data_IF_831477183086
#
_entry.id   IF_831477183086
#
_cell.length_a   1.000
_cell.length_b   1.000
_cell.length_c   1.000
_cell.angle_alpha   90.00
_cell.angle_beta   90.00
_cell.angle_gamma   90.00
#
_symmetry.space_group_name_H-M   'P 1'
#
loop_
_entity.id
_entity.type
_entity.pdbx_description
1 polymer ?
#
# COMPACT_ATOMS: atom_id res chain seq x y z
N UNK A 1 -1.59 18.02 3.82
CA UNK A 1 -2.16 17.55 5.35
C UNK A 1 -3.17 18.72 6.16
N UNK A 2 -3.44 17.93 7.50
CA UNK A 2 -4.70 18.46 7.94
C UNK A 2 -3.98 18.88 9.20
N UNK A 3 -2.22 18.61 9.71
CA UNK A 3 -1.92 19.44 11.28
C UNK A 3 -2.18 21.08 10.91
N UNK A 4 -2.06 21.62 10.05
CA UNK A 4 -2.53 23.22 10.21
C UNK A 4 -3.60 23.81 10.58
N UNK A 5 -4.74 22.85 10.60
CA UNK A 5 -6.35 22.32 10.59
C UNK A 5 -6.28 22.47 12.31
N UNK A 6 -5.43 21.30 12.97
CA UNK A 6 -5.88 20.68 14.12
C UNK A 6 -4.87 21.07 15.16
N UNK A 7 -5.49 20.94 16.36
CA UNK A 7 -4.45 21.58 17.42
C UNK A 7 -3.84 20.35 18.07
N UNK A 8 -4.74 19.16 17.78
CA UNK A 8 -4.40 17.66 17.98
C UNK A 8 -4.40 16.97 17.11
N UNK A 9 -3.66 15.66 17.19
CA UNK A 9 -4.01 14.61 15.75
C UNK A 9 -3.70 13.34 16.47
N UNK A 10 -4.51 12.32 17.16
CA UNK A 10 -4.08 11.16 17.30
C UNK A 10 -4.25 10.27 16.31
N UNK A 11 -3.61 9.14 15.92
CA UNK A 11 -3.85 7.69 15.34
C UNK A 11 -4.25 6.44 15.91
N UNK A 12 -5.00 5.76 15.50
CA UNK A 12 -5.42 4.78 16.14
C UNK A 12 -4.92 4.09 14.93
N UNK A 13 -4.02 2.70 15.14
CA UNK A 13 -3.84 1.17 14.19
C UNK A 13 -3.66 0.10 15.24
N UNK A 14 -4.34 -1.07 14.14
CA UNK A 14 -3.77 -2.20 15.10
C UNK A 14 -3.04 -2.47 14.94
N UNK A 15 -2.29 -2.18 14.14
CA UNK A 15 -0.32 -2.34 13.63
C UNK A 15 0.55 -2.28 14.82
N UNK A 16 1.85 -2.74 15.04
CA UNK A 16 2.46 -2.73 16.30
C UNK A 16 3.49 -1.13 15.77
N UNK A 17 3.46 -0.51 14.79
CA UNK A 17 4.44 0.43 14.30
C UNK A 17 3.73 0.80 12.97
N UNK A 18 4.10 2.11 12.31
CA UNK A 18 3.52 3.05 11.55
C UNK A 18 3.60 2.44 10.18
N UNK A 19 2.95 2.68 9.26
CA UNK A 19 3.44 2.26 7.92
C UNK A 19 4.11 0.70 7.72
N UNK A 20 3.67 -0.43 8.42
CA UNK A 20 4.14 -1.67 8.30
C UNK A 20 4.39 -2.19 7.64
N UNK A 21 3.67 -1.92 6.12
CA UNK A 21 3.92 -2.38 5.35
C UNK A 21 4.34 -1.92 4.04
N UNK A 22 5.35 -1.02 4.46
CA UNK A 22 6.24 -0.01 3.44
C UNK A 22 7.52 0.80 4.46
N UNK A 23 7.80 0.56 5.60
CA UNK A 23 8.57 0.55 6.32
C UNK A 23 9.40 -1.08 7.54
N UNK A 24 10.31 -0.48 7.46
CA UNK A 24 10.79 -1.84 8.69
C UNK A 24 10.66 -1.23 10.40
N UNK A 25 11.69 -1.93 10.94
CA UNK A 25 11.36 -1.71 12.79
C UNK A 25 12.33 0.42 12.45
N UNK A 26 13.23 0.03 12.02
CA UNK A 26 13.99 1.19 12.21
C UNK A 26 13.50 2.48 11.96
N UNK A 27 13.29 2.32 10.09
CA UNK A 27 12.82 3.47 9.55
C UNK A 27 10.83 3.95 10.16
N UNK A 28 10.43 2.97 10.98
CA UNK A 28 8.96 3.15 11.55
C UNK A 28 9.17 3.57 12.78
N UNK A 29 10.24 3.69 13.42
CA UNK A 29 10.48 4.13 14.63
C UNK A 29 11.02 5.96 14.83
N UNK A 30 11.50 6.03 13.70
CA UNK A 30 12.23 7.39 12.91
C UNK A 30 10.68 8.55 12.57
N UNK A 31 10.27 7.68 11.45
CA UNK A 31 8.97 8.09 11.31
C UNK A 31 7.93 8.44 12.75
N UNK A 32 7.87 7.62 13.68
CA UNK A 32 7.15 7.71 14.54
C UNK A 32 8.06 8.94 15.67
N UNK A 33 8.65 8.90 16.46
CA UNK A 33 9.73 9.96 16.69
C UNK A 33 9.56 11.47 15.93
N UNK A 34 9.48 11.34 14.91
CA UNK A 34 9.20 12.72 13.83
C UNK A 34 7.77 13.17 14.17
N UNK A 35 6.93 12.44 13.76
CA UNK A 35 5.14 12.65 13.82
C UNK A 35 5.31 12.83 15.86
N UNK A 36 5.42 12.32 16.39
CA UNK A 36 5.73 12.76 17.97
C UNK A 36 6.13 13.98 18.67
N UNK A 37 7.38 14.42 17.98
CA UNK A 37 8.15 15.83 18.04
C UNK A 37 6.89 16.98 17.50
N UNK A 38 6.10 16.56 16.43
CA UNK A 38 5.22 17.54 15.86
C UNK A 38 3.85 17.61 16.61
N UNK A 39 3.70 16.52 17.69
CA UNK A 39 2.33 16.91 18.43
C UNK A 39 1.56 15.89 18.03
N UNK A 40 1.39 14.42 17.27
CA UNK A 40 0.73 13.54 16.87
C UNK A 40 0.88 12.47 18.20
N UNK A 41 -0.04 11.86 18.32
CA UNK A 41 -0.31 10.75 19.66
C UNK A 41 -0.47 9.26 18.92
N UNK A 42 0.17 8.90 19.05
CA UNK A 42 -0.53 7.18 18.61
C UNK A 42 -0.80 6.09 20.11
N UNK A 43 -1.94 5.62 19.35
CA UNK A 43 -2.26 4.03 19.74
C UNK A 43 -2.05 3.09 19.17
N UNK A 44 -0.80 2.57 18.88
CA UNK A 44 -0.67 1.41 18.09
C UNK A 44 -1.36 -0.24 18.93
N UNK A 45 -1.37 -0.81 18.17
CA UNK A 45 -1.56 -2.28 18.50
C UNK A 45 -2.91 -2.45 19.40
N UNK A 46 -4.20 -0.98 18.44
CA UNK A 46 -5.40 -0.80 19.52
C UNK A 46 -6.41 -0.65 17.98
N UNK A 47 -7.62 -0.32 18.05
CA UNK A 47 -8.45 0.28 17.14
C UNK A 47 -9.91 0.91 18.09
N UNK A 48 -10.08 1.86 17.43
CA UNK A 48 -11.62 1.93 17.82
C UNK A 48 -12.88 0.90 17.82
N UNK A 49 -13.03 0.76 19.27
CA UNK A 49 -14.65 -0.48 19.45
C UNK A 49 -15.84 0.04 19.51
N UNK A 50 -16.01 1.12 19.84
CA UNK A 50 -17.36 2.43 19.69
C UNK A 50 -16.99 3.87 19.36
N UNK A 51 -18.19 4.16 18.58
CA UNK A 51 -18.34 5.38 18.61
C UNK A 51 -19.52 6.22 19.05
N UNK A 52 -19.68 7.08 20.21
CA UNK A 52 -20.88 7.63 20.82
C UNK A 52 -20.77 9.08 20.71
N UNK A 53 -21.23 9.96 19.72
CA UNK A 53 -21.51 11.06 19.17
C UNK A 53 -19.82 11.23 18.50
N UNK A 54 -19.17 12.27 19.61
CA UNK A 54 -17.56 13.00 19.10
C UNK A 54 -16.68 11.91 20.10
N UNK A 55 -16.86 11.34 20.56
CA UNK A 55 -15.65 9.89 21.57
C UNK A 55 -15.47 9.35 20.57
N UNK A 56 -14.49 8.47 20.41
CA UNK A 56 -14.01 6.92 19.82
C UNK A 56 -13.91 6.18 21.12
N UNK A 57 -14.36 5.06 21.60
CA UNK A 57 -13.79 4.29 22.25
C UNK A 57 -13.09 3.34 21.96
N UNK A 58 -11.51 3.43 22.30
CA UNK A 58 -10.48 2.28 22.07
C UNK A 58 -10.94 0.86 22.62
N UNK A 59 -10.26 -0.12 22.28
CA UNK A 59 -10.06 -1.55 22.77
C UNK A 59 -9.41 -1.73 24.11
N UNK A 60 -8.81 -0.80 23.81
CA UNK A 60 -7.81 -0.60 25.32
C UNK A 60 -8.88 0.10 26.42
N UNK A 61 -9.86 0.83 26.37
CA UNK A 61 -10.61 1.21 27.13
C UNK A 61 -10.30 3.18 27.10
N UNK A 62 -9.27 3.32 26.54
CA UNK A 62 -9.11 4.60 26.72
C UNK A 62 -10.52 5.64 25.29
N UNK A 63 -10.43 6.85 26.03
CA UNK A 63 -11.57 7.06 25.05
C UNK A 63 -11.05 8.78 24.47
N UNK A 64 -11.09 8.79 23.50
CA UNK A 64 -10.83 10.00 22.13
C UNK A 64 -11.58 10.90 22.26
N UNK A 65 -12.41 11.88 22.30
CA UNK A 65 -12.60 13.19 21.72
C UNK A 65 -12.13 13.57 20.76
N UNK A 66 -13.16 13.96 19.57
CA UNK A 66 -12.63 14.22 18.28
C UNK A 66 -13.62 15.23 17.53
N UNK A 67 -13.45 16.43 16.95
CA UNK A 67 -14.14 17.09 16.09
C UNK A 67 -14.48 16.71 14.40
N UNK A 68 -12.90 15.92 14.59
CA UNK A 68 -12.75 15.66 13.00
C UNK A 68 -12.19 13.79 13.06
N UNK A 69 -12.87 12.98 12.52
CA UNK A 69 -12.75 11.63 12.25
C UNK A 69 -12.54 11.35 10.96
N UNK A 70 -10.71 11.16 10.65
CA UNK A 70 -10.75 10.51 9.43
C UNK A 70 -10.52 8.83 9.62
N UNK A 71 -11.36 7.78 8.74
CA UNK A 71 -11.00 6.72 8.64
C UNK A 71 -10.60 6.13 7.50
N UNK A 72 -9.50 5.50 7.53
CA UNK A 72 -8.36 4.84 6.82
C UNK A 72 -8.03 4.23 6.66
N UNK A 73 -8.99 3.06 7.38
CA UNK A 73 -8.90 1.54 7.25
C UNK A 73 -8.39 0.54 6.02
N UNK A 74 -7.81 1.01 5.30
CA UNK A 74 -7.37 0.47 3.81
C UNK A 74 -8.59 0.01 2.39
N UNK A 75 -8.08 -0.30 1.56
CA UNK A 75 -9.34 -0.63 0.47
C UNK A 75 -9.17 -2.00 -0.05
N UNK A 76 -10.63 -2.04 -0.94
CA UNK A 76 -10.54 -3.42 -1.47
C UNK A 76 -11.23 -3.18 -2.56
N UNK A 77 -9.96 -4.24 -3.62
CA UNK A 77 -10.12 -4.33 -4.86
C UNK A 77 -11.66 -4.58 -5.31
N UNK A 78 -12.18 -3.56 -6.28
CA UNK A 78 -14.01 -4.04 -6.78
C UNK A 78 -13.26 -4.88 -7.85
N UNK A 79 -13.54 -6.27 -7.78
CA UNK A 79 -13.35 -7.18 -8.67
C UNK A 79 -14.83 -7.79 -9.12
N UNK A 80 -15.53 -7.65 -8.57
CA UNK A 80 -17.21 -8.15 -9.01
C UNK A 80 -17.73 -8.58 -10.35
N UNK A 81 -17.12 -7.07 -11.30
CA UNK A 81 -17.63 -7.33 -12.41
C UNK A 81 -17.07 -8.47 -13.89
N UNK A 82 -15.75 -8.84 -12.98
CA UNK A 82 -14.94 -9.76 -13.69
C UNK A 82 -15.03 -10.82 -13.49
N UNK A 83 -15.45 -11.30 -11.74
CA UNK A 83 -15.81 -12.47 -11.53
C UNK A 83 -17.46 -12.70 -11.61
N UNK A 84 -17.87 -12.29 -11.72
CA UNK A 84 -19.54 -12.53 -12.30
C UNK A 84 -19.68 -13.09 -14.32
N UNK A 85 -18.03 -12.64 -14.82
CA UNK A 85 -18.25 -12.86 -16.24
C UNK A 85 -17.59 -14.15 -16.05
N UNK A 86 -17.08 -14.80 -15.20
CA UNK A 86 -16.28 -15.17 -15.41
C UNK A 86 -14.98 -15.29 -14.71
N UNK A 87 -14.37 -14.65 -15.15
CA UNK A 87 -12.82 -14.37 -15.20
C UNK A 87 -11.88 -14.41 -13.64
N UNK A 88 -10.59 -14.76 -13.62
CA UNK A 88 -10.45 -15.07 -12.34
C UNK A 88 -9.99 -14.17 -11.45
N UNK A 89 -9.88 -14.26 -9.94
CA UNK A 89 -10.19 -13.03 -9.14
C UNK A 89 -9.59 -13.96 -8.06
N UNK A 90 -8.61 -13.12 -7.21
CA UNK A 90 -8.11 -13.32 -6.23
C UNK A 90 -8.19 -12.35 -4.67
N UNK A 91 -7.07 -11.27 -4.34
CA UNK A 91 -7.42 -9.82 -3.73
C UNK A 91 -7.94 -8.88 -4.81
N UNK A 92 -7.56 -9.32 -6.13
CA UNK A 92 -7.65 -8.54 -7.01
C UNK A 92 -7.65 -9.22 -8.84
N UNK A 93 -8.43 -8.55 -9.40
CA UNK A 93 -8.42 -9.44 -11.20
C UNK A 93 -6.81 -10.09 -11.30
N UNK A 94 -6.88 -10.74 -11.43
CA UNK A 94 -5.80 -11.71 -11.55
C UNK A 94 -5.40 -11.47 -13.67
N UNK A 95 -4.49 -10.83 -13.74
CA UNK A 95 -3.79 -10.46 -14.80
C UNK A 95 -2.31 -10.97 -14.95
N UNK A 96 -1.67 -11.39 -16.35
CA UNK A 96 -0.62 -11.68 -17.29
C UNK A 96 0.46 -10.30 -17.10
N UNK A 97 1.15 -10.47 -17.59
CA UNK A 97 2.51 -9.51 -18.04
C UNK A 97 1.89 -8.37 -19.16
N UNK A 98 0.87 -8.57 -19.68
CA UNK A 98 0.09 -8.03 -20.01
C UNK A 98 -1.02 -7.31 -19.96
N UNK A 99 -1.01 -7.41 -18.75
CA UNK A 99 -2.58 -6.67 -17.96
C UNK A 99 -3.61 -7.91 -18.44
N UNK A 100 -3.57 -8.60 -19.53
CA UNK A 100 -4.93 -9.28 -19.79
C UNK A 100 -5.29 -10.20 -18.81
N UNK A 101 -6.80 -10.36 -18.62
CA UNK A 101 -7.49 -11.30 -17.59
C UNK A 101 -7.53 -12.67 -17.93
N UNK A 102 -8.08 -13.58 -17.31
CA UNK A 102 -8.81 -14.65 -18.16
C UNK A 102 -9.29 -14.75 -18.99
N UNK A 103 -10.22 -13.64 -19.22
CA UNK A 103 -11.49 -13.66 -20.09
C UNK A 103 -10.59 -12.93 -21.76
N UNK A 104 -11.24 -13.30 -22.59
CA UNK A 104 -10.78 -13.03 -23.90
C UNK A 104 -11.39 -11.53 -24.35
N UNK A 105 -10.45 -10.63 -24.69
CA UNK A 105 -10.25 -9.15 -24.77
C UNK A 105 -10.39 -8.42 -23.94
N UNK A 106 -10.43 -8.88 -22.42
CA UNK A 106 -10.63 -8.18 -21.34
C UNK A 106 -9.40 -7.79 -20.62
N UNK A 107 -8.68 -6.64 -20.03
CA UNK A 107 -7.71 -5.95 -19.77
C UNK A 107 -7.74 -5.47 -18.56
N UNK A 108 -7.12 -5.20 -17.29
CA UNK A 108 -7.45 -4.89 -16.03
C UNK A 108 -6.04 -4.40 -15.21
N UNK A 109 -6.02 -2.87 -14.80
CA UNK A 109 -5.15 -2.37 -14.68
C UNK A 109 -5.75 -1.42 -13.12
N UNK A 110 -4.53 -0.68 -13.04
CA UNK A 110 -5.02 -0.04 -11.24
C UNK A 110 -5.22 -0.72 -10.42
N UNK A 111 -6.06 0.30 -9.01
CA UNK A 111 -6.24 -0.44 -7.80
C UNK A 111 -6.70 -2.05 -7.73
N UNK A 112 -7.57 -2.59 -8.75
CA UNK A 112 -8.60 -3.63 -8.85
C UNK A 112 -7.57 -4.76 -9.34
N UNK A 113 -6.68 -4.56 -10.07
CA UNK A 113 -5.68 -5.64 -10.92
C UNK A 113 -4.55 -6.15 -9.97
N UNK A 114 -4.53 -7.43 -9.91
CA UNK A 114 -3.38 -8.02 -9.47
C UNK A 114 -2.77 -8.80 -10.03
N UNK A 115 -1.12 -7.73 -10.34
CA UNK A 115 -0.02 -7.97 -11.50
C UNK A 115 1.38 -9.22 -10.85
N UNK A 116 1.94 -9.32 -11.75
CA UNK A 116 3.46 -9.88 -11.17
C UNK A 116 4.09 -8.39 -10.47
N UNK A 117 5.14 -8.91 -9.62
CA UNK A 117 5.95 -8.71 -8.95
C UNK A 117 7.73 -8.99 -9.35
N UNK A 118 8.27 -7.90 -9.98
CA UNK A 118 9.63 -8.69 -10.69
C UNK A 118 10.35 -8.46 -9.73
N UNK A 119 10.17 -8.13 -8.34
CA UNK A 119 11.16 -8.24 -7.06
C UNK A 119 11.35 -9.57 -6.25
N UNK A 120 9.65 -9.84 -5.81
CA UNK A 120 9.47 -11.02 -5.51
C UNK A 120 9.37 -12.09 -5.69
N UNK A 121 9.18 -12.19 -7.21
CA UNK A 121 9.00 -13.02 -8.37
C UNK A 121 7.09 -13.73 -8.03
N UNK A 122 6.53 -13.34 -7.58
CA UNK A 122 5.01 -13.60 -7.31
C UNK A 122 4.39 -12.47 -7.80
N UNK A 123 3.05 -13.00 -7.63
CA UNK A 123 1.85 -12.42 -8.08
C UNK A 123 1.25 -11.45 -6.85
N UNK A 124 1.89 -9.81 -6.63
CA UNK A 124 1.47 -8.96 -6.17
C UNK A 124 0.45 -8.84 -5.88
N UNK A 125 -0.09 -8.17 -4.55
CA UNK A 125 -1.52 -8.13 -4.03
C UNK A 125 -0.82 -6.14 -4.48
N UNK A 126 -2.20 -5.68 -5.40
CA UNK A 126 -2.27 -4.27 -5.50
C UNK A 126 -0.99 -3.35 -5.56
N UNK A 127 -0.19 -3.25 -7.01
CA UNK A 127 0.60 -2.38 -7.38
C UNK A 127 0.40 -1.80 -6.89
N UNK A 128 1.88 -0.83 -6.23
CA UNK A 128 1.99 1.26 -5.77
C UNK A 128 1.27 1.88 -7.03
N UNK A 129 1.47 3.05 -6.79
CA UNK A 129 0.83 4.51 -7.38
C UNK A 129 1.76 4.23 -8.92
N UNK A 130 2.66 4.34 -8.71
CA UNK A 130 3.87 3.82 -9.82
C UNK A 130 3.04 3.02 -11.38
N UNK A 131 3.52 1.46 -10.61
CA UNK A 131 2.78 0.55 -11.24
C UNK A 131 1.41 0.72 -12.39
N UNK A 132 0.93 1.34 -11.38
CA UNK A 132 -0.48 1.57 -11.99
C UNK A 132 -1.17 2.11 -13.37
N UNK A 133 -0.30 3.40 -12.55
CA UNK A 133 -0.19 4.11 -14.03
C UNK A 133 0.65 3.56 -15.24
N UNK A 134 1.93 2.88 -14.83
CA UNK A 134 2.65 1.86 -16.45
C UNK A 134 1.88 0.67 -17.26
N UNK A 135 1.33 -0.48 -16.06
CA UNK A 135 0.38 -0.84 -16.32
C UNK A 135 -1.00 -0.28 -16.77
N UNK A 136 -1.84 0.67 -16.51
CA UNK A 136 -2.75 1.37 -17.56
C UNK A 136 -2.38 1.70 -18.86
N UNK A 137 -0.94 2.31 -18.94
CA UNK A 137 -1.07 2.47 -20.45
C UNK A 137 -0.19 1.46 -21.24
N UNK A 138 0.21 0.50 -20.62
CA UNK A 138 0.69 -0.53 -21.42
C UNK A 138 -0.72 -1.73 -21.64
N UNK A 139 -1.88 -2.04 -20.72
CA UNK A 139 -3.05 -2.21 -20.90
C UNK A 139 -3.87 -1.79 -21.96
N UNK A 140 -3.69 0.05 -22.07
CA UNK A 140 -4.09 0.64 -23.16
C UNK A 140 -3.48 0.51 -25.21
N UNK A 141 -1.91 0.23 -24.67
CA UNK A 141 -1.21 -0.08 -25.76
C UNK A 141 -1.44 -1.92 -26.48
N UNK A 142 -1.90 -2.28 -25.57
CA UNK A 142 -1.97 -3.83 -25.86
C UNK A 142 -4.03 -3.61 -26.75
N UNK A 143 -5.01 -2.52 -25.77
CA UNK A 143 -6.47 -2.62 -26.91
C UNK A 143 -5.68 -2.18 -28.41
N UNK A 144 -4.96 -0.79 -27.91
CA UNK A 144 -4.42 -0.45 -30.11
C UNK A 144 -3.59 -1.43 -30.37
N UNK A 145 -3.26 -2.30 -30.20
CA UNK A 145 -2.78 -3.40 -31.43
C UNK A 145 -1.48 -3.24 -30.98
N UNK A 146 -0.84 -3.16 -30.06
CA UNK A 146 0.99 -2.59 -29.76
C UNK A 146 0.78 -3.89 -28.10
N UNK A 147 2.35 -4.64 -28.96
CA UNK A 147 2.34 -5.74 -27.66
C UNK A 147 3.58 -4.73 -27.25
N UNK A 148 3.04 -4.64 -25.84
CA UNK A 148 3.96 -4.15 -24.37
C UNK A 148 3.95 -5.40 -23.22
N UNK A 149 4.96 -5.62 -22.72
CA UNK A 149 5.12 -6.73 -21.63
C UNK A 149 5.22 -5.55 -20.84
N UNK A 150 4.59 -5.97 -19.57
CA UNK A 150 4.91 -4.97 -18.21
C UNK A 150 5.50 -5.95 -17.38
N UNK A 151 6.89 -5.98 -17.27
CA UNK A 151 7.25 -7.14 -16.91
C UNK A 151 8.53 -6.05 -15.46
N UNK A 152 8.35 -4.81 -15.28
CA UNK A 152 8.99 -4.47 -14.19
C UNK A 152 8.51 -3.50 -13.31
N UNK A 153 7.09 -4.24 -12.94
CA UNK A 153 6.79 -4.04 -11.50
C UNK A 153 7.38 -4.01 -10.30
N UNK A 154 7.97 -2.94 -9.81
CA UNK A 154 8.88 -2.72 -8.38
C UNK A 154 7.85 -2.10 -7.48
N UNK A 155 7.38 -2.50 -6.37
CA UNK A 155 6.91 -2.16 -5.40
C UNK A 155 7.96 -0.48 -4.86
N UNK A 156 7.18 0.76 -5.10
CA UNK A 156 7.77 2.05 -4.97
C UNK A 156 6.89 2.83 -4.30
N UNK A 157 7.16 2.92 -3.15
CA UNK A 157 6.58 3.98 -2.02
C UNK A 157 7.02 5.38 -1.90
N UNK A 158 6.84 6.83 -2.20
CA UNK A 158 7.10 7.89 -1.75
C UNK A 158 6.53 8.46 -1.02
N UNK A 159 6.84 8.94 -0.03
CA UNK A 159 6.35 9.76 1.53
C UNK A 159 6.74 10.79 1.67
N UNK A 160 6.00 11.89 1.97
CA UNK A 160 6.45 13.05 3.12
C UNK A 160 5.98 13.05 4.34
N UNK A 161 6.06 13.17 5.65
CA UNK A 161 6.10 13.00 6.57
C UNK A 161 6.30 14.34 6.87
N UNK A 162 5.78 15.29 7.91
CA UNK A 162 6.44 16.63 8.67
C UNK A 162 7.83 16.98 8.09
N UNK A 163 8.53 16.96 6.68
CA UNK A 163 9.56 17.07 6.56
C UNK A 163 10.74 16.30 5.98
N UNK A 164 10.29 14.84 6.91
CA UNK A 164 11.10 13.51 6.80
C UNK A 164 10.36 12.85 4.97
N UNK A 165 11.29 13.41 3.71
CA UNK A 165 11.01 12.67 2.87
C UNK A 165 11.23 11.07 2.62
N UNK A 166 10.38 10.16 2.70
CA UNK A 166 10.94 8.69 2.58
C UNK A 166 10.57 8.00 1.16
N UNK A 167 11.61 7.46 0.36
CA UNK A 167 11.07 6.56 -0.60
C UNK A 167 11.40 4.77 -0.04
N UNK A 168 10.73 4.16 -0.71
CA UNK A 168 11.00 2.76 -0.26
C UNK A 168 10.65 2.04 -1.56
N UNK A 169 11.69 0.84 -1.89
CA UNK A 169 11.66 0.72 -3.20
C UNK A 169 12.09 -1.16 -3.20
N UNK A 170 10.89 -1.90 -3.48
CA UNK A 170 10.99 -3.57 -3.29
C UNK A 170 10.46 -3.81 -1.98
N UNK A 171 11.04 -4.62 -1.16
CA UNK A 171 10.80 -5.57 -0.18
C UNK A 171 11.76 -5.40 0.83
N UNK A 172 11.47 -4.66 1.94
CA UNK A 172 12.49 -4.49 2.96
C UNK A 172 12.38 -5.52 3.86
N UNK A 173 12.19 -6.62 3.54
CA UNK A 173 12.41 -8.24 4.62
C UNK A 173 13.45 -8.45 3.73
N UNK A 174 14.89 -9.08 4.17
CA UNK A 174 15.31 -9.41 3.62
C UNK A 174 15.14 -10.53 3.62
N UNK A 175 14.88 -11.23 2.40
CA UNK A 175 15.15 -13.10 2.05
C UNK A 175 16.94 -13.44 2.02
N UNK A 176 16.98 -14.10 3.54
CA UNK A 176 18.27 -14.37 3.15
C UNK A 176 18.93 -15.35 2.02
N UNK A 177 18.04 -15.53 0.99
CA UNK A 177 18.77 -16.80 0.24
C UNK A 177 19.35 -16.48 -1.16
N UNK A 178 19.40 -14.60 -1.47
CA UNK A 178 19.67 -13.91 -2.37
C UNK A 178 20.56 -12.89 -2.61
N UNK A 179 21.39 -12.81 -0.90
CA UNK A 179 22.77 -11.52 -1.52
C UNK A 179 23.24 -12.26 -1.62
N UNK A 180 23.94 -12.82 -3.27
CA UNK A 180 24.99 -12.92 -3.41
C UNK A 180 26.18 -12.05 -3.75
N UNK A 181 27.06 -11.55 -2.74
CA UNK A 181 27.81 -10.66 -3.14
C UNK A 181 28.80 -10.93 -3.59
N UNK A 182 28.91 -10.58 -4.89
CA UNK A 182 30.63 -10.37 -5.87
C UNK A 182 31.71 -9.68 -4.84
N UNK A 183 32.32 -10.22 -3.88
CA UNK A 183 33.67 -9.44 -3.81
C UNK A 183 34.60 -9.04 -4.76
N UNK A 184 34.21 -8.10 -5.26
CA UNK A 184 35.53 -7.58 -6.25
C UNK A 184 36.57 -7.93 -5.31
N UNK A 185 37.63 -8.91 -5.70
CA UNK A 185 39.09 -8.42 -5.28
C UNK A 185 39.82 -7.50 -6.74
N UNK A 186 40.05 -6.33 -5.74
CA UNK A 186 41.64 -5.93 -6.33
C UNK A 186 42.72 -6.70 -6.63
#
# INVERSE_FOLDING_TARGET
GIRGLCAQIAIADLAPRVLPAVLDDTAAAWCTARMEEKGVRFYLNDSAAAFRGNTARLQSGTELEFDVLVTAVGVRPNTQLVADAGGAVDRGILVDGRCATTLPDVYAAGDCAQGYDAVSGEKAHAAPVAQRHAAGRDGGHQHGGRRADYTQGIALNASGVFGLHMVTAGSYEARASRCRGTAATN
#
